data_IF_877478692251
#
_entry.id   IF_877478692251
#
_cell.length_a   1.000
_cell.length_b   1.000
_cell.length_c   1.000
_cell.angle_alpha   90.00
_cell.angle_beta   90.00
_cell.angle_gamma   90.00
#
_symmetry.space_group_name_H-M   'P 1'
#
loop_
_entity.id
_entity.type
_entity.pdbx_description
1 polymer ?
#
# COMPACT_ATOMS: atom_id res chain seq x y z
N UNK A 1 7.14 -7.79 21.01
CA UNK A 1 7.44 -7.93 19.60
C UNK A 1 7.76 -7.18 18.70
N UNK A 2 8.86 -6.22 19.22
CA UNK A 2 9.28 -4.93 17.73
C UNK A 2 9.70 -5.44 16.76
N UNK A 3 8.96 -5.25 15.33
CA UNK A 3 8.62 -5.93 14.08
C UNK A 3 9.90 -5.75 13.21
N UNK A 4 11.09 -5.29 13.53
CA UNK A 4 12.27 -4.36 13.10
C UNK A 4 10.82 -3.82 11.62
N UNK A 5 9.96 -2.77 11.73
CA UNK A 5 9.35 -2.10 10.71
C UNK A 5 9.99 -1.15 10.58
N UNK A 6 10.27 -0.84 9.19
CA UNK A 6 10.38 0.41 8.72
C UNK A 6 9.90 0.66 7.75
N UNK A 7 9.54 2.26 8.01
CA UNK A 7 8.36 2.61 7.96
C UNK A 7 8.96 3.22 5.94
N UNK A 8 7.77 3.22 5.19
CA UNK A 8 8.11 3.32 3.83
C UNK A 8 8.38 4.60 3.81
N UNK A 9 8.95 5.20 2.15
CA UNK A 9 9.40 6.63 1.83
C UNK A 9 8.02 7.19 1.94
N UNK A 10 7.41 8.40 2.34
CA UNK A 10 6.93 9.13 1.56
C UNK A 10 6.09 9.38 0.01
N UNK A 11 6.98 8.55 -0.77
CA UNK A 11 6.75 9.14 -1.97
C UNK A 11 5.96 7.90 -2.50
N UNK A 12 6.39 6.79 -1.54
CA UNK A 12 5.72 5.34 -1.84
C UNK A 12 4.05 5.73 -1.31
N UNK A 13 4.28 5.84 0.13
CA UNK A 13 2.58 6.20 0.89
C UNK A 13 2.12 6.97 -0.43
N UNK A 14 2.67 8.02 -0.86
CA UNK A 14 1.65 9.04 -1.68
C UNK A 14 1.11 8.41 -2.59
N UNK A 15 2.11 7.51 -2.82
CA UNK A 15 1.72 6.96 -4.87
C UNK A 15 0.68 5.45 -4.50
N UNK A 16 0.57 5.17 -3.36
CA UNK A 16 0.12 3.79 -3.00
C UNK A 16 -1.48 4.14 -2.50
N UNK A 17 -1.39 5.22 -1.29
CA UNK A 17 -2.81 5.88 -1.25
C UNK A 17 -3.58 6.40 -2.30
N UNK A 18 -2.76 7.06 -3.55
CA UNK A 18 -3.56 7.78 -4.37
C UNK A 18 -4.07 6.69 -5.08
N UNK A 19 -3.74 5.44 -5.86
CA UNK A 19 -4.08 4.66 -6.39
C UNK A 19 -5.46 3.87 -5.59
N UNK A 20 -5.14 3.58 -4.21
CA UNK A 20 -6.00 3.35 -3.58
C UNK A 20 -7.57 3.96 -3.15
N UNK A 21 -7.47 5.36 -3.18
CA UNK A 21 -8.29 6.28 -3.24
C UNK A 21 -9.42 6.67 -5.15
N UNK A 22 -8.12 5.94 -5.41
CA UNK A 22 -8.59 6.34 -6.92
C UNK A 22 -9.61 4.66 -7.11
N UNK A 23 -9.15 3.95 -6.43
CA UNK A 23 -9.48 2.33 -6.77
C UNK A 23 -10.97 2.72 -5.73
N UNK A 24 -11.51 2.58 -4.73
CA UNK A 24 -12.38 2.80 -4.08
C UNK A 24 -13.10 4.01 -4.40
N UNK A 25 -13.12 4.68 -5.24
CA UNK A 25 -14.19 5.94 -5.56
C UNK A 25 -14.65 5.00 -6.95
N UNK A 26 -13.94 4.53 -8.06
CA UNK A 26 -14.71 3.52 -8.77
C UNK A 26 -15.40 2.48 -8.22
N UNK A 27 -15.52 1.99 -6.78
CA UNK A 27 -16.52 1.18 -6.54
C UNK A 27 -17.26 1.76 -6.04
N UNK A 28 -16.91 2.99 -5.46
CA UNK A 28 -17.98 3.77 -4.74
C UNK A 28 -18.92 4.60 -6.34
N UNK A 29 -18.72 4.69 -6.87
CA UNK A 29 -19.41 5.59 -8.16
C UNK A 29 -20.60 4.46 -8.93
N UNK A 30 -19.82 3.18 -8.53
CA UNK A 30 -20.03 2.08 -8.90
C UNK A 30 -21.42 1.53 -7.73
N UNK A 31 -21.86 2.13 -6.72
CA UNK A 31 -22.68 1.81 -5.62
C UNK A 31 -22.10 0.34 -4.88
N UNK A 32 -20.63 0.35 -4.70
CA UNK A 32 -20.40 -0.70 -4.03
C UNK A 32 -19.29 -0.25 -3.19
N UNK A 33 -19.35 -1.48 -1.73
CA UNK A 33 -18.50 -0.95 -1.20
C UNK A 33 -17.56 -2.19 -0.59
N UNK A 34 -16.40 -2.03 -0.78
CA UNK A 34 -15.18 -2.86 -0.78
C UNK A 34 -15.33 -4.18 0.56
N UNK A 35 -15.95 -3.40 1.40
CA UNK A 35 -16.16 -4.32 3.05
C UNK A 35 -14.86 -4.27 3.60
N UNK A 36 -13.81 -5.54 3.07
CA UNK A 36 -12.50 -5.42 4.14
C UNK A 36 -11.18 -4.98 3.47
N UNK A 37 -10.90 -3.45 3.51
CA UNK A 37 -9.97 -3.00 2.68
C UNK A 37 -8.59 -3.53 3.81
N UNK A 38 -7.74 -4.11 3.72
CA UNK A 38 -6.28 -4.52 4.03
C UNK A 38 -5.05 -4.63 3.39
N UNK A 39 -4.12 -4.70 3.77
CA UNK A 39 -2.97 -5.17 2.62
C UNK A 39 -2.92 -6.77 2.15
N UNK A 40 -3.88 -7.53 3.14
CA UNK A 40 -3.64 -8.81 2.26
C UNK A 40 -4.87 -9.05 1.01
N UNK A 41 -5.75 -7.93 0.86
CA UNK A 41 -6.30 -7.77 -0.37
C UNK A 41 -6.34 -6.80 -1.47
N UNK A 42 -4.36 -6.27 -1.22
CA UNK A 42 -3.91 -5.27 -2.35
C UNK A 42 -3.34 -5.95 -2.80
N UNK A 43 -3.03 -6.20 -4.23
CA UNK A 43 -1.92 -7.41 -5.17
C UNK A 43 -1.16 -5.92 -5.99
N UNK A 44 -0.13 -6.33 -5.67
CA UNK A 44 0.61 -5.14 -6.60
C UNK A 44 0.42 -5.95 -8.26
N UNK A 45 0.78 -5.05 -8.77
CA UNK A 45 1.10 -5.55 -10.38
C UNK A 45 2.27 -6.54 -10.53
N UNK A 46 3.22 -5.83 -9.52
CA UNK A 46 4.64 -6.22 -9.75
C UNK A 46 5.11 -6.51 -8.56
N UNK A 47 5.90 -7.53 -8.42
CA UNK A 47 6.49 -8.42 -6.98
C UNK A 47 7.67 -7.88 -7.01
N UNK A 48 8.10 -6.94 -8.01
CA UNK A 48 10.02 -6.87 -7.72
C UNK A 48 9.70 -5.92 -6.41
N UNK A 49 11.17 -5.98 -5.73
CA UNK A 49 11.02 -5.38 -4.81
C UNK A 49 12.80 -4.76 -4.45
N UNK A 50 13.12 -4.11 -4.10
CA UNK A 50 14.85 -3.47 -3.79
C UNK A 50 14.69 -3.97 -2.06
N UNK A 51 16.07 -4.39 -2.24
CA UNK A 51 16.54 -4.63 -0.58
C UNK A 51 17.41 -3.30 0.13
N UNK A 52 16.92 -2.10 0.58
CA UNK A 52 18.00 -0.93 0.83
C UNK A 52 18.54 -1.26 2.16
N UNK A 53 19.62 -1.46 2.60
CA UNK A 53 20.52 -1.70 3.84
C UNK A 53 20.20 0.03 4.88
N UNK A 54 19.82 0.08 5.82
CA UNK A 54 19.49 1.12 6.41
C UNK A 54 21.37 0.89 7.15
N UNK A 55 22.15 1.53 6.77
CA UNK A 55 23.65 1.20 7.70
C UNK A 55 23.70 1.89 9.15
N UNK A 56 22.30 2.72 9.63
CA UNK A 56 21.79 3.46 11.17
C UNK A 56 21.40 1.98 11.19
N UNK A 57 22.34 1.28 12.44
CA UNK A 57 21.76 0.35 13.46
C UNK A 57 22.21 0.03 14.18
#
# INVERSE_FOLDING_TARGET
RDNDYQPYPIDHVRHMGYQLCYAVKFLHDNQLTHTDLKPENILFVDSDFDVTYNAKK
#
